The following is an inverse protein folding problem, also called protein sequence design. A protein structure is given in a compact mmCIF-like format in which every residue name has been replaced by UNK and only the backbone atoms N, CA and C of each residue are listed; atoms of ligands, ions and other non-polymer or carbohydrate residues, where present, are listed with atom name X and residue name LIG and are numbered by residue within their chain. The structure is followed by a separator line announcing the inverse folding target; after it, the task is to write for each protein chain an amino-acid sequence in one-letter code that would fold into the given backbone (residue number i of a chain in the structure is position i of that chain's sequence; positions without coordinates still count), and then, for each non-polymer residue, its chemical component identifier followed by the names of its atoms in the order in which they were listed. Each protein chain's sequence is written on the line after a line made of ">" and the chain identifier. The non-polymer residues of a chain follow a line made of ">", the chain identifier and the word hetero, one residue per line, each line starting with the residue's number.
data_IF_823550912502
#
_entry.id   IF_823550912502
#
_cell.length_a   1.000
_cell.length_b   1.000
_cell.length_c   1.000
_cell.angle_alpha   90.00
_cell.angle_beta   90.00
_cell.angle_gamma   90.00
#
_symmetry.space_group_name_H-M   'P 1'
#
loop_
_entity.id
_entity.type
_entity.pdbx_description
1 polymer ?
#
# COMPACT_ATOMS: atom_id res chain seq x y z
N UNK A 1 9.85 -33.55 45.93
CA UNK A 1 8.41 -34.25 44.68
C UNK A 1 7.25 -32.93 43.88
N UNK A 2 8.68 -32.03 43.13
CA UNK A 2 7.61 -31.30 43.00
C UNK A 2 6.49 -30.99 41.48
N UNK A 3 5.45 -30.04 42.05
CA UNK A 3 4.28 -29.72 41.03
C UNK A 3 4.22 -29.79 40.18
N UNK A 4 3.99 -30.14 38.75
CA UNK A 4 4.06 -30.34 37.66
C UNK A 4 3.44 -28.69 37.39
N UNK A 5 4.53 -28.65 36.33
CA UNK A 5 4.65 -26.94 35.28
C UNK A 5 2.96 -26.98 34.68
N UNK A 6 2.54 -26.17 34.99
CA UNK A 6 0.92 -26.42 34.38
C UNK A 6 1.41 -25.12 32.71
N UNK A 7 0.75 -25.72 31.83
CA UNK A 7 1.30 -24.31 30.35
C UNK A 7 0.19 -23.17 30.69
N UNK A 8 1.32 -22.26 30.98
CA UNK A 8 0.94 -20.43 30.51
C UNK A 8 -0.24 -21.00 29.53
N UNK A 9 -1.70 -20.79 30.11
CA UNK A 9 -2.76 -20.56 29.18
C UNK A 9 -2.31 -19.30 28.52
N UNK A 10 -2.36 -19.67 27.51
CA UNK A 10 -2.40 -18.13 26.07
C UNK A 10 -3.22 -17.60 26.30
N UNK A 11 -3.91 -16.68 26.30
CA UNK A 11 -4.27 -14.80 27.30
C UNK A 11 -4.82 -14.40 25.88
N UNK A 12 -5.93 -15.17 24.97
CA UNK A 12 -6.50 -14.53 24.04
C UNK A 12 -6.65 -13.06 23.82
N UNK A 13 -5.61 -12.39 23.02
CA UNK A 13 -5.36 -10.87 23.12
C UNK A 13 -6.72 -10.58 22.27
N UNK A 14 -6.72 -9.18 22.85
CA UNK A 14 -8.22 -8.63 22.03
C UNK A 14 -8.20 -9.21 21.03
N UNK A 15 -9.40 -9.61 20.84
CA UNK A 15 -10.38 -10.07 19.51
C UNK A 15 -10.68 -8.93 18.90
N UNK A 16 -10.36 -8.06 17.74
CA UNK A 16 -9.96 -7.19 17.05
C UNK A 16 -11.10 -7.61 16.20
N UNK A 17 -12.88 -6.80 16.76
CA UNK A 17 -14.05 -7.17 15.46
C UNK A 17 -14.35 -6.02 14.05
N UNK A 18 -13.47 -6.48 13.29
CA UNK A 18 -13.65 -5.92 12.48
C UNK A 18 -15.30 -5.84 11.71
N UNK A 19 -15.20 -4.68 11.30
CA UNK A 19 -17.15 -4.53 10.68
C UNK A 19 -17.18 -5.63 9.88
N UNK A 20 -18.26 -6.05 9.38
CA UNK A 20 -18.68 -7.21 8.42
C UNK A 20 -18.69 -6.27 7.22
N UNK A 21 -18.22 -6.31 6.06
CA UNK A 21 -18.22 -5.30 5.03
C UNK A 21 -19.29 -6.18 4.06
N UNK A 22 -20.38 -5.69 3.40
CA UNK A 22 -21.00 -6.45 2.50
C UNK A 22 -19.99 -6.11 1.17
N UNK A 23 -19.90 -6.98 0.50
CA UNK A 23 -19.67 -6.66 -1.30
C UNK A 23 -20.28 -5.67 -2.10
N UNK A 24 -19.85 -4.41 -2.29
CA UNK A 24 -20.11 -3.98 -2.94
C UNK A 24 -20.83 -3.91 -4.36
N UNK A 25 -21.72 -3.12 -5.10
CA UNK A 25 -21.48 -4.12 -6.77
C UNK A 25 -20.49 -3.51 -7.07
N UNK A 26 -19.83 -2.92 -6.97
CA UNK A 26 -18.56 -2.22 -7.81
C UNK A 26 -17.64 -4.02 -7.38
N UNK A 27 -17.73 -4.50 -6.25
CA UNK A 27 -17.46 -5.73 -5.79
C UNK A 27 -17.56 -6.56 -6.82
N UNK A 28 -18.73 -7.04 -6.95
CA UNK A 28 -19.07 -8.03 -7.96
C UNK A 28 -18.83 -7.98 -9.10
N UNK A 29 -18.37 -6.42 -9.46
CA UNK A 29 -17.92 -6.37 -11.37
C UNK A 29 -16.60 -6.68 -10.93
N UNK A 30 -15.69 -6.28 -9.85
CA UNK A 30 -14.40 -6.80 -9.82
C UNK A 30 -13.93 -8.29 -10.56
N UNK A 31 -14.95 -8.83 -10.09
CA UNK A 31 -15.08 -10.73 -10.65
C UNK A 31 -15.56 -10.98 -11.53
N UNK A 32 -16.78 -10.12 -12.81
CA UNK A 32 -16.75 -9.99 -14.09
C UNK A 32 -15.60 -10.34 -14.95
N UNK A 33 -15.65 -11.32 -15.65
CA UNK A 33 -14.41 -11.41 -16.11
C UNK A 33 -14.73 -10.19 -17.46
N UNK A 34 -13.42 -9.59 -18.21
CA UNK A 34 -13.95 -8.69 -19.34
C UNK A 34 -14.20 -8.58 -20.35
N UNK A 35 -14.45 -10.14 -20.83
CA UNK A 35 -15.20 -10.10 -21.75
C UNK A 35 -16.44 -9.77 -22.05
N UNK A 36 -17.02 -9.97 -20.41
CA UNK A 36 -18.55 -9.68 -20.34
C UNK A 36 -19.04 -8.03 -20.06
N UNK A 37 -18.01 -7.10 -19.85
CA UNK A 37 -18.20 -5.57 -20.00
C UNK A 37 -18.84 -5.17 -21.13
N UNK A 38 -19.60 -4.28 -20.98
CA UNK A 38 -20.42 -3.55 -22.18
C UNK A 38 -19.41 -2.83 -22.79
N UNK A 39 -19.20 -2.66 -24.23
CA UNK A 39 -18.70 -1.99 -24.97
C UNK A 39 -18.38 -0.34 -24.62
N UNK A 40 -19.07 0.02 -23.94
CA UNK A 40 -19.60 1.53 -23.48
C UNK A 40 -19.16 2.17 -22.31
N UNK A 41 -18.99 0.84 -21.28
CA UNK A 41 -18.13 0.73 -20.42
C UNK A 41 -16.75 0.58 -20.88
N UNK A 42 -16.18 0.12 -21.47
CA UNK A 42 -14.93 -0.26 -21.92
C UNK A 42 -14.40 1.12 -22.74
N UNK A 43 -15.22 1.56 -23.24
CA UNK A 43 -14.33 2.95 -23.51
C UNK A 43 -14.73 4.06 -22.83
N UNK A 44 -15.35 3.92 -21.82
CA UNK A 44 -15.22 4.90 -20.64
C UNK A 44 -13.98 4.47 -19.88
N UNK A 45 -13.41 3.16 -20.01
CA UNK A 45 -12.34 2.84 -19.05
C UNK A 45 -11.69 3.06 -19.69
N UNK A 46 -11.15 3.14 -21.00
CA UNK A 46 -9.99 3.51 -21.97
C UNK A 46 -9.98 5.00 -21.97
N UNK A 47 -10.89 6.08 -21.60
CA UNK A 47 -10.75 7.64 -21.61
C UNK A 47 -9.64 7.65 -20.05
N UNK A 48 -10.54 7.23 -19.02
CA UNK A 48 -9.99 7.21 -17.88
C UNK A 48 -8.81 6.72 -17.45
N UNK A 49 -8.08 5.93 -18.36
CA UNK A 49 -7.12 5.09 -18.51
C UNK A 49 -5.92 6.11 -18.96
N UNK A 50 -6.65 6.28 -20.40
CA UNK A 50 -5.61 7.31 -20.90
C UNK A 50 -4.99 8.52 -20.34
N UNK A 51 -6.34 9.16 -20.01
CA UNK A 51 -6.31 10.59 -18.66
C UNK A 51 -5.36 10.25 -17.71
N UNK A 52 -5.45 8.96 -16.82
CA UNK A 52 -4.65 8.74 -15.48
C UNK A 52 -3.12 8.02 -15.65
N UNK A 53 -3.02 7.75 -17.12
CA UNK A 53 -1.11 7.26 -17.45
C UNK A 53 -1.03 8.49 -17.48
N UNK A 54 -1.10 9.67 -17.98
CA UNK A 54 -0.22 10.17 -17.42
C UNK A 54 0.13 11.42 -16.22
N UNK A 55 -0.75 10.99 -15.44
CA UNK A 55 -0.54 11.14 -14.21
C UNK A 55 0.39 9.99 -13.06
N UNK A 56 0.63 9.25 -14.13
CA UNK A 56 1.17 7.97 -13.36
C UNK A 56 2.41 8.39 -13.08
N UNK A 57 2.96 7.58 -11.94
CA UNK A 57 4.40 8.03 -11.26
C UNK A 57 5.08 6.09 -12.04
N UNK A 58 5.83 6.83 -13.11
CA UNK A 58 6.27 5.99 -14.01
C UNK A 58 7.89 5.18 -13.39
N UNK A 59 7.98 5.36 -11.90
CA UNK A 59 8.87 4.79 -11.17
C UNK A 59 8.13 4.51 -9.86
N UNK A 60 7.87 3.26 -9.21
CA UNK A 60 7.50 2.86 -7.57
C UNK A 60 8.55 3.82 -6.75
N UNK A 61 9.70 4.08 -6.64
CA UNK A 61 10.67 4.70 -6.43
C UNK A 61 10.41 5.85 -5.60
N UNK A 62 9.30 6.88 -6.85
CA UNK A 62 8.78 8.28 -6.74
C UNK A 62 7.68 7.95 -6.38
N UNK A 63 7.16 7.04 -5.77
CA UNK A 63 5.98 7.36 -5.00
C UNK A 63 5.93 7.40 -3.33
N UNK A 64 7.38 7.21 -2.86
CA UNK A 64 7.96 7.02 -1.42
C UNK A 64 8.81 8.41 -1.44
N UNK A 65 8.81 9.27 -0.65
CA UNK A 65 9.46 9.92 -0.15
C UNK A 65 10.38 9.62 1.23
N UNK A 66 11.42 10.05 1.18
CA UNK A 66 12.70 9.69 1.89
C UNK A 66 12.19 10.88 3.63
N UNK A 67 11.65 10.22 4.65
CA UNK A 67 11.24 10.84 5.57
C UNK A 67 11.64 9.84 6.91
N UNK A 68 12.63 10.89 7.99
CA UNK A 68 13.18 10.68 9.37
C UNK A 68 11.94 9.49 10.06
N UNK A 69 10.63 10.64 10.00
CA UNK A 69 9.73 9.74 10.96
C UNK A 69 8.81 8.41 9.94
N UNK A 70 9.44 7.99 8.89
CA UNK A 70 8.84 6.88 7.48
C UNK A 70 7.98 5.89 8.34
N UNK A 71 6.96 5.17 7.89
CA UNK A 71 7.15 3.76 8.34
C UNK A 71 7.47 2.50 7.64
N UNK A 72 8.15 2.86 6.36
CA UNK A 72 9.17 1.91 5.91
C UNK A 72 10.30 2.01 5.82
N UNK A 73 11.26 0.86 5.73
CA UNK A 73 12.35 0.73 6.37
C UNK A 73 12.92 0.87 4.00
N UNK A 74 13.53 1.95 3.90
CA UNK A 74 13.95 1.91 2.40
C UNK A 74 15.47 1.30 2.49
N UNK A 75 15.62 -0.23 2.26
CA UNK A 75 16.49 -1.49 2.19
C UNK A 75 17.39 -0.84 1.05
N UNK A 76 17.01 -0.19 0.06
CA UNK A 76 17.66 0.36 -1.04
C UNK A 76 18.69 1.22 -0.69
N UNK A 77 17.91 2.65 -0.03
CA UNK A 77 19.03 3.26 0.60
C UNK A 77 19.46 3.27 1.13
N UNK A 78 19.43 2.30 2.03
CA UNK A 78 20.17 1.94 3.30
C UNK A 78 21.57 1.12 3.25
N UNK A 79 21.42 -0.01 1.99
CA UNK A 79 22.30 -0.63 1.62
C UNK A 79 22.93 0.43 0.42
N UNK A 80 22.91 1.59 0.16
CA UNK A 80 23.64 2.36 -0.56
C UNK A 80 24.57 3.33 0.45
N UNK A 81 23.69 3.77 1.38
CA UNK A 81 24.18 4.40 2.43
C UNK A 81 25.17 3.89 3.07
N UNK A 82 25.56 2.24 3.45
CA UNK A 82 25.89 1.76 4.35
C UNK A 82 27.58 1.34 3.05
N UNK A 83 27.55 2.08 1.99
CA UNK A 83 28.39 2.38 1.54
C UNK A 83 29.88 2.99 2.17
N UNK A 84 29.03 3.93 2.83
CA UNK A 84 30.55 5.02 3.22
C UNK A 84 30.89 4.13 4.39
N UNK A 85 30.11 3.74 5.30
CA UNK A 85 30.63 3.06 6.62
C UNK A 85 31.12 1.07 6.67
N UNK A 86 32.00 0.93 4.92
CA UNK A 86 32.17 -0.50 4.87
C UNK A 86 31.32 -1.47 5.02
N UNK A 87 30.26 -1.23 4.42
CA UNK A 87 29.00 -1.96 3.73
C UNK A 87 28.17 -1.82 5.46
N UNK A 88 28.45 -1.45 6.54
CA UNK A 88 27.88 -2.37 8.27
C UNK A 88 26.70 -0.70 8.18
N UNK A 89 25.35 -1.42 8.49
CA UNK A 89 23.92 -0.96 8.36
C UNK A 89 23.90 0.20 9.84
N UNK A 90 24.40 0.97 9.82
CA UNK A 90 24.41 2.34 10.78
C UNK A 90 23.25 2.89 10.81
N UNK A 91 22.90 3.69 9.60
CA UNK A 91 21.48 4.43 9.77
C UNK A 91 20.40 3.39 8.51
N UNK A 92 19.75 3.46 9.30
CA UNK A 92 18.04 3.06 7.97
C UNK A 92 17.52 4.50 7.43
N UNK A 93 17.51 4.21 6.17
CA UNK A 93 16.72 5.19 5.38
C UNK A 93 15.31 4.77 5.95
N UNK A 94 14.49 5.74 6.32
CA UNK A 94 12.65 5.39 6.16
C UNK A 94 12.13 6.29 4.94
N UNK A 95 11.50 5.74 4.66
CA UNK A 95 10.58 6.39 3.43
C UNK A 95 8.88 6.27 4.21
N UNK A 96 8.18 6.89 3.43
CA UNK A 96 7.07 6.84 3.43
C UNK A 96 5.80 7.37 1.92
N UNK A 97 5.37 7.07 2.18
CA UNK A 97 4.14 7.44 1.25
C UNK A 97 3.79 8.38 0.51
N UNK A 98 4.42 9.39 -0.26
CA UNK A 98 4.35 10.83 -0.97
C UNK A 98 2.42 11.18 -0.85
N UNK A 99 2.60 12.38 0.20
CA UNK A 99 1.46 12.82 0.52
C UNK A 99 1.57 13.57 -0.82
N UNK A 100 0.46 13.09 -1.96
CA UNK A 100 0.50 14.56 -2.65
C UNK A 100 -0.55 15.54 -2.55
N UNK A 101 -0.28 16.73 -2.48
CA UNK A 101 -1.63 17.39 -2.13
C UNK A 101 -2.59 16.94 -3.02
N UNK A 102 -3.83 16.44 -2.38
CA UNK A 102 -4.84 16.19 -3.43
C UNK A 102 -5.11 16.92 -4.08
N UNK A 103 -5.24 16.78 -5.22
CA UNK A 103 -5.73 17.84 -6.36
C UNK A 103 -7.11 17.72 -6.21
N UNK A 104 -7.86 18.70 -5.61
CA UNK A 104 -9.35 19.39 -5.36
C UNK A 104 -9.00 19.63 -7.10
N UNK A 105 -9.70 18.90 -8.02
CA UNK A 105 -9.90 19.73 -9.03
C UNK A 105 -10.81 17.99 -10.28
N UNK A 106 -11.56 17.86 -9.39
CA UNK A 106 -12.79 17.38 -9.50
C UNK A 106 -13.26 18.30 -10.03
N UNK A 107 -14.00 19.60 -10.63
CA UNK A 107 -14.97 20.62 -10.79
C UNK A 107 -14.77 21.07 -12.21
N UNK A 108 -16.07 21.03 -12.69
CA UNK A 108 -16.48 21.90 -14.41
C UNK A 108 -15.18 21.46 -15.38
N UNK A 109 -15.78 20.12 -15.80
CA UNK A 109 -16.88 20.47 -17.25
C UNK A 109 -17.23 19.45 -17.90
#
# INVERSE_FOLDING_TARGET
>A
MGQPDQPRRDRPGPSVHLPEYLPSRIAALADEPFDRFDPDDLRLLGDWLETAVQRWPRRRSLRLESSRHGKHIDLRATINASRSTGWEAMLLARSRPRRRPGGLCWSVM
#
